data_IF_418720715795
#
_entry.id   IF_418720715795
#
_cell.length_a   1.000
_cell.length_b   1.000
_cell.length_c   1.000
_cell.angle_alpha   90.00
_cell.angle_beta   90.00
_cell.angle_gamma   90.00
#
_symmetry.space_group_name_H-M   'P 1'
#
loop_
_entity.id
_entity.type
_entity.pdbx_description
1 polymer ?
#
# COMPACT_ATOMS: atom_id res chain seq x y z
N UNK A 1 -3.93 5.78 -20.18
CA UNK A 1 -3.81 5.54 -19.41
C UNK A 1 -3.16 5.52 -18.33
N UNK A 2 -3.49 6.18 -17.41
CA UNK A 2 -2.78 6.81 -16.35
C UNK A 2 -1.92 5.47 -15.28
N UNK A 3 -0.77 5.24 -15.41
CA UNK A 3 -0.22 4.47 -14.47
C UNK A 3 -0.60 4.18 -13.31
N UNK A 4 -0.86 2.86 -12.60
CA UNK A 4 -1.23 2.18 -10.90
C UNK A 4 -0.50 3.08 -10.07
N UNK A 5 1.00 3.25 -10.27
CA UNK A 5 2.12 4.18 -9.98
C UNK A 5 1.76 5.25 -9.61
N UNK A 6 1.19 5.84 -10.72
CA UNK A 6 0.73 7.76 -10.37
C UNK A 6 -0.34 8.02 -9.76
N UNK A 7 -0.98 7.12 -9.63
CA UNK A 7 -1.86 7.28 -8.81
C UNK A 7 -2.22 6.98 -7.46
N UNK A 8 -1.06 5.73 -6.91
CA UNK A 8 -0.64 5.40 -5.98
C UNK A 8 0.48 6.43 -5.31
N UNK A 9 1.03 7.11 -6.11
CA UNK A 9 1.87 8.41 -5.56
C UNK A 9 0.99 9.68 -5.79
N UNK A 10 0.09 10.16 -6.35
CA UNK A 10 -0.52 11.22 -6.01
C UNK A 10 -1.50 11.09 -5.24
N UNK A 11 -2.02 9.69 -4.70
CA UNK A 11 -2.82 10.16 -3.31
C UNK A 11 -1.61 10.38 -2.27
N UNK A 12 -0.88 9.51 -1.78
CA UNK A 12 0.25 10.10 -1.38
C UNK A 12 0.64 11.07 -0.39
N UNK A 13 0.82 11.43 -1.94
CA UNK A 13 0.95 13.35 -2.13
C UNK A 13 0.21 14.01 -1.80
N UNK A 14 -1.06 13.73 -1.61
CA UNK A 14 -2.27 14.32 -0.84
C UNK A 14 -2.39 14.33 0.50
N UNK A 15 -2.31 12.90 1.00
CA UNK A 15 -3.07 12.34 2.56
C UNK A 15 -1.70 13.04 3.71
N UNK A 16 -0.15 12.78 2.93
CA UNK A 16 1.29 12.92 4.00
C UNK A 16 1.90 13.94 3.01
N UNK A 17 1.98 14.92 2.77
CA UNK A 17 3.12 15.54 1.78
C UNK A 17 4.30 15.30 2.44
N UNK A 18 4.98 15.35 4.09
CA UNK A 18 5.67 15.00 4.26
C UNK A 18 6.71 13.73 3.94
N UNK A 19 5.52 12.07 4.53
CA UNK A 19 5.93 11.24 3.69
C UNK A 19 6.08 10.99 2.41
N UNK A 20 5.27 11.86 1.82
CA UNK A 20 5.56 11.26 0.47
C UNK A 20 6.98 12.18 -0.15
N UNK A 21 7.51 12.99 -0.02
CA UNK A 21 8.62 13.88 -0.16
C UNK A 21 9.80 12.92 0.41
N UNK A 22 9.89 12.39 1.83
CA UNK A 22 10.78 11.32 2.44
C UNK A 22 10.70 9.98 0.93
N UNK A 23 9.53 9.72 0.93
CA UNK A 23 9.47 8.41 -0.28
C UNK A 23 10.82 8.61 -1.67
N UNK A 24 9.92 10.02 -2.14
CA UNK A 24 11.14 10.68 -3.01
C UNK A 24 12.42 10.13 -2.81
N UNK A 25 12.68 10.77 -1.88
CA UNK A 25 14.46 10.89 -1.42
C UNK A 25 14.56 9.80 -1.04
N UNK A 26 14.08 8.80 -0.33
CA UNK A 26 13.99 7.48 -0.34
C UNK A 26 14.74 6.58 -2.05
N UNK A 27 13.87 6.65 -2.86
CA UNK A 27 13.50 6.24 -3.72
C UNK A 27 14.69 6.60 -4.51
N UNK A 28 15.27 7.77 -4.65
CA UNK A 28 16.01 8.41 -5.05
C UNK A 28 17.58 7.86 -5.06
N UNK A 29 17.93 7.78 -3.23
CA UNK A 29 19.02 6.62 -2.91
C UNK A 29 19.13 5.59 -3.18
N UNK A 30 18.11 4.88 -3.17
CA UNK A 30 17.69 3.44 -3.67
C UNK A 30 17.62 3.27 -4.87
N UNK A 31 17.56 3.74 -6.00
CA UNK A 31 17.84 3.75 -7.25
C UNK A 31 19.15 3.93 -7.96
N UNK A 32 19.93 5.12 -6.64
CA UNK A 32 21.62 4.62 -6.79
C UNK A 32 22.06 3.74 -6.49
N UNK A 33 21.61 2.82 -5.76
CA UNK A 33 22.32 1.58 -4.99
C UNK A 33 21.88 0.35 -5.52
N UNK A 34 20.67 0.17 -5.28
CA UNK A 34 20.03 -0.68 -6.16
C UNK A 34 19.58 -1.15 -7.35
N UNK A 35 20.11 -2.09 -8.51
CA UNK A 35 20.01 -2.16 -9.63
C UNK A 35 18.70 -2.31 -9.70
N UNK A 36 18.21 -3.42 -9.25
CA UNK A 36 16.53 -3.44 -9.15
C UNK A 36 15.29 -2.89 -9.16
N UNK A 37 15.98 -1.74 -8.00
CA UNK A 37 15.04 -0.50 -8.05
C UNK A 37 15.04 0.56 -9.56
N UNK A 38 16.47 0.55 -9.47
CA UNK A 38 16.55 1.48 -10.85
C UNK A 38 15.83 0.63 -12.75
N UNK A 39 15.91 -0.62 -12.35
CA UNK A 39 15.37 -1.51 -13.44
C UNK A 39 13.59 -1.43 -13.27
N UNK A 40 12.98 -1.47 -12.39
CA UNK A 40 11.18 -1.39 -11.95
C UNK A 40 11.13 -0.05 -12.55
N UNK A 41 12.08 1.37 -11.79
CA UNK A 41 11.81 2.50 -12.07
C UNK A 41 11.40 2.86 -13.41
N UNK A 42 12.30 2.66 -14.35
CA UNK A 42 12.00 2.82 -15.46
C UNK A 42 10.51 2.03 -16.53
N UNK A 43 9.89 1.08 -15.79
CA UNK A 43 8.83 0.32 -16.39
C UNK A 43 7.59 1.45 -15.49
N UNK A 44 7.97 1.21 -13.90
CA UNK A 44 6.55 1.39 -12.97
C UNK A 44 7.61 2.38 -12.13
N UNK A 45 6.79 3.93 -12.23
CA UNK A 45 7.53 4.98 -11.15
C UNK A 45 7.00 4.72 -10.01
N UNK A 46 6.57 3.72 -9.26
CA UNK A 46 5.86 3.61 -7.72
C UNK A 46 7.43 4.00 -6.72
N UNK A 47 6.45 5.21 -5.91
CA UNK A 47 7.78 5.54 -4.95
C UNK A 47 7.80 4.53 -4.12
N UNK A 48 6.52 3.49 -3.36
CA UNK A 48 7.13 2.44 -2.58
C UNK A 48 7.76 1.22 -3.11
N UNK A 49 7.99 0.57 -2.36
CA UNK A 49 9.32 -0.48 -2.74
C UNK A 49 8.65 -1.47 -3.32
N UNK A 50 7.37 -1.97 -2.11
CA UNK A 50 6.45 -3.55 -2.30
C UNK A 50 5.51 -3.18 -3.04
N UNK A 51 5.05 -3.96 -3.96
CA UNK A 51 3.84 -4.40 -4.29
C UNK A 51 3.52 -5.69 -4.52
N UNK A 52 1.83 -5.96 -3.48
CA UNK A 52 1.46 -7.13 -3.60
C UNK A 52 0.12 -7.34 -4.19
N UNK A 53 -0.15 -8.30 -5.33
CA UNK A 53 -1.47 -8.40 -6.17
C UNK A 53 -1.73 -9.53 -5.19
N UNK A 54 -3.01 -9.90 -4.89
CA UNK A 54 -4.00 -10.78 -4.38
C UNK A 54 -5.57 -11.37 -4.99
N UNK A 55 -5.66 -11.93 -5.13
CA UNK A 55 -6.60 -12.47 -6.49
C UNK A 55 -7.67 -13.33 -4.67
N UNK A 56 -8.74 -12.86 -4.82
CA UNK A 56 -9.62 -13.73 -3.66
C UNK A 56 -9.43 -14.16 -2.53
N UNK A 57 -8.58 -13.24 -2.16
CA UNK A 57 -8.06 -13.38 -0.68
C UNK A 57 -8.62 -12.48 0.72
N UNK A 58 -8.98 -13.72 1.43
CA UNK A 58 -9.44 -13.32 2.70
C UNK A 58 -8.05 -13.27 4.08
N UNK A 59 -7.90 -12.34 4.39
CA UNK A 59 -6.98 -11.87 5.07
C UNK A 59 -7.28 -11.92 6.67
N UNK A 60 -7.02 -12.68 7.70
CA UNK A 60 -7.43 -12.33 9.01
C UNK A 60 -6.46 -11.42 9.63
N UNK A 61 -7.10 -10.94 10.92
CA UNK A 61 -6.59 -9.97 11.60
C UNK A 61 -4.74 -9.84 11.53
N UNK A 62 -4.21 -8.79 12.10
CA UNK A 62 -3.37 -8.59 11.22
C UNK A 62 -2.34 -7.29 11.80
N UNK A 63 -1.24 -7.11 11.45
CA UNK A 63 -0.57 -5.99 11.66
C UNK A 63 0.42 -6.02 10.27
N UNK A 64 0.92 -5.08 9.61
CA UNK A 64 2.01 -5.30 8.86
C UNK A 64 3.39 -4.86 9.22
N UNK A 65 4.15 -6.07 10.18
CA UNK A 65 5.01 -6.01 10.88
C UNK A 65 6.53 -5.51 10.32
N UNK A 66 6.54 -5.55 9.22
CA UNK A 66 7.35 -5.39 8.06
C UNK A 66 8.00 -3.91 7.99
N UNK A 67 6.35 -2.86 8.00
CA UNK A 67 6.47 -1.27 7.26
C UNK A 67 7.23 -0.68 9.23
N UNK A 68 7.71 0.46 8.47
CA UNK A 68 7.66 1.62 9.30
C UNK A 68 6.19 1.85 10.21
N UNK A 69 6.74 1.99 11.77
CA UNK A 69 5.77 2.52 12.14
C UNK A 69 4.27 3.67 12.23
N UNK A 70 4.43 4.15 11.13
CA UNK A 70 4.17 5.59 10.44
C UNK A 70 3.70 5.74 8.82
N UNK A 71 4.48 4.73 8.56
CA UNK A 71 4.09 4.43 6.59
C UNK A 71 2.76 4.32 6.52
N UNK A 72 2.20 4.69 5.48
CA UNK A 72 1.48 4.66 4.63
C UNK A 72 1.12 3.43 4.10
N UNK A 73 0.43 2.19 4.33
CA UNK A 73 0.05 0.90 2.95
C UNK A 73 -1.25 1.65 2.04
N UNK A 74 -0.89 1.50 0.49
CA UNK A 74 -2.13 2.08 -0.15
C UNK A 74 -2.65 0.70 -0.81
N UNK A 75 -3.69 0.22 -0.53
CA UNK A 75 -4.84 -0.90 -1.37
C UNK A 75 -5.69 -0.16 -2.40
N UNK A 76 -5.15 -1.03 -3.74
CA UNK A 76 -5.96 -0.02 -4.81
C UNK A 76 -7.31 -1.73 -4.80
N UNK A 77 -8.40 -1.60 -5.21
CA UNK A 77 -9.26 -2.87 -4.85
C UNK A 77 -9.88 -2.48 -6.91
N UNK A 78 -10.15 -3.88 -7.30
CA UNK A 78 -10.65 -4.15 -8.74
C UNK A 78 -11.39 -5.60 -8.48
N UNK A 79 -12.10 -5.58 -9.94
CA UNK A 79 -12.76 -6.99 -9.71
C UNK A 79 -14.23 -6.79 -10.28
N UNK A 80 -15.07 -7.41 -10.05
CA UNK A 80 -16.49 -7.06 -10.36
C UNK A 80 -17.58 -7.79 -9.44
N UNK A 81 -16.77 -8.31 -8.10
CA UNK A 81 -18.00 -8.06 -6.95
C UNK A 81 -18.19 -6.79 -6.32
N UNK A 82 -19.63 -6.49 -5.88
CA UNK A 82 -20.39 -6.08 -5.70
C UNK A 82 -20.44 -5.58 -3.77
N UNK A 83 -20.33 -6.82 -3.00
CA UNK A 83 -20.38 -6.33 -2.12
C UNK A 83 -19.62 -7.53 -0.76
N UNK A 84 -19.35 -6.97 0.14
CA UNK A 84 -18.59 -7.67 1.36
C UNK A 84 -17.26 -6.97 1.20
N UNK A 85 -16.22 -7.86 1.23
CA UNK A 85 -14.79 -7.41 0.85
C UNK A 85 -14.07 -6.71 1.95
N UNK A 86 -14.87 -6.06 2.90
CA UNK A 86 -14.47 -4.83 3.84
C UNK A 86 -13.18 -5.07 4.64
N UNK A 87 -12.80 -3.46 4.73
CA UNK A 87 -11.36 -3.81 5.95
C UNK A 87 -12.38 -3.62 7.26
N UNK A 88 -12.07 -4.97 8.34
CA UNK A 88 -12.63 -4.28 9.28
C UNK A 88 -11.47 -3.98 10.24
N UNK A 89 -11.26 -2.91 11.04
CA UNK A 89 -10.54 -2.26 12.56
C UNK A 89 -11.41 -2.40 13.39
N UNK A 90 -11.15 -3.63 14.09
CA UNK A 90 -11.66 -4.59 15.36
C UNK A 90 -12.10 -3.56 16.31
N UNK A 91 -10.58 -2.91 16.84
CA UNK A 91 -10.06 -2.22 17.78
C UNK A 91 -10.94 -0.97 17.73
N UNK A 92 -11.31 -0.41 16.41
CA UNK A 92 -12.53 0.85 16.12
C UNK A 92 -13.79 0.44 16.05
N UNK A 93 -14.34 -0.74 15.75
CA UNK A 93 -15.56 -0.95 15.51
C UNK A 93 -15.81 -0.59 13.97
N UNK A 94 -14.88 -0.23 12.92
CA UNK A 94 -14.95 0.25 11.97
C UNK A 94 -14.97 -0.65 11.02
N UNK A 95 -16.17 -0.91 10.01
CA UNK A 95 -15.94 -1.33 8.28
C UNK A 95 -15.61 -0.61 7.56
N UNK A 96 -14.54 -0.80 6.80
CA UNK A 96 -14.61 0.03 5.54
C UNK A 96 -14.87 -0.65 4.80
N UNK A 97 -15.52 0.07 3.89
CA UNK A 97 -16.24 -0.60 2.26
C UNK A 97 -15.49 -0.18 1.81
N UNK A 98 -14.93 -1.15 0.88
CA UNK A 98 -13.56 -0.42 -0.86
C UNK A 98 -14.29 -1.92 -1.93
N UNK A 99 -14.83 -1.11 -2.75
CA UNK A 99 -15.22 -2.10 -4.13
C UNK A 99 -14.46 -1.87 -4.89
N UNK A 100 -14.48 -2.44 -6.30
CA UNK A 100 -13.70 -2.58 -7.46
C UNK A 100 -13.37 -0.89 -8.03
N UNK A 101 -12.74 -0.08 -8.03
CA UNK A 101 -12.37 1.30 -8.24
C UNK A 101 -12.19 2.24 -6.88
N UNK A 102 -12.06 1.64 -5.79
CA UNK A 102 -12.18 2.34 -4.35
C UNK A 102 -10.29 1.86 -3.72
N UNK A 103 -9.85 2.96 -3.08
CA UNK A 103 -8.48 3.06 -2.76
C UNK A 103 -9.00 2.94 -1.11
N UNK A 104 -8.44 2.13 -0.16
CA UNK A 104 -7.50 2.74 1.14
C UNK A 104 -6.11 2.63 1.32
N UNK A 105 -6.21 3.45 2.39
CA UNK A 105 -4.98 3.98 2.44
C UNK A 105 -4.81 4.04 4.43
N UNK A 106 -3.54 3.01 4.74
CA UNK A 106 -3.85 2.61 6.01
C UNK A 106 -2.53 2.54 6.71
N UNK A 107 -2.36 3.29 7.92
CA UNK A 107 -0.78 2.80 8.96
C UNK A 107 -1.45 0.87 9.14
N UNK A 108 -1.18 0.16 8.65
CA UNK A 108 -1.40 -0.89 8.94
C UNK A 108 -0.57 -1.47 10.22
N UNK A 109 0.60 -1.02 10.15
CA UNK A 109 1.81 -1.24 11.14
C UNK A 109 0.98 -0.83 12.60
N UNK A 110 -0.04 0.23 12.82
CA UNK A 110 -0.74 0.72 13.97
C UNK A 110 -1.55 0.01 13.94
N UNK A 111 -2.70 -0.05 12.83
CA UNK A 111 -3.96 -0.36 13.28
C UNK A 111 -4.22 -1.33 12.60
N UNK A 112 -4.34 -2.70 13.68
CA UNK A 112 -4.40 -3.95 13.23
C UNK A 112 -5.75 -4.22 12.56
N UNK A 113 -5.66 -5.03 11.35
CA UNK A 113 -7.17 -5.02 10.79
C UNK A 113 -7.16 -6.26 9.76
N UNK A 114 -8.29 -6.32 9.11
CA UNK A 114 -8.63 -8.48 8.56
C UNK A 114 -9.22 -7.36 7.35
N UNK A 115 -9.81 -8.20 6.08
CA UNK A 115 -10.13 -8.12 5.22
C UNK A 115 -11.28 -9.68 5.51
N UNK A 116 -12.50 -9.04 5.32
CA UNK A 116 -14.03 -10.27 5.49
C UNK A 116 -13.80 -10.68 3.79
N UNK A 117 -14.76 -11.57 4.09
CA UNK A 117 -15.25 -12.78 3.07
C UNK A 117 -16.34 -11.41 2.01
N UNK A 118 -15.99 -11.29 0.83
CA UNK A 118 -16.70 -10.74 -0.08
C UNK A 118 -17.83 -12.28 -1.09
N UNK A 119 -18.64 -11.22 -1.95
CA UNK A 119 -19.80 -11.63 -2.14
C UNK A 119 -19.68 -12.56 -3.42
N UNK A 120 -20.30 -12.79 -4.02
CA UNK A 120 -19.78 -13.53 -5.83
C UNK A 120 -19.30 -12.94 -6.61
N UNK A 121 -18.27 -12.84 -7.70
CA UNK A 121 -17.29 -12.37 -8.51
C UNK A 121 -16.10 -12.75 -8.24
N UNK A 122 -15.08 -11.42 -8.98
CA UNK A 122 -13.23 -11.60 -8.56
C UNK A 122 -13.15 -10.69 -7.82
N UNK A 123 -12.25 -10.44 -6.46
CA UNK A 123 -11.72 -9.43 -6.09
C UNK A 123 -10.27 -9.30 -6.15
N UNK A 124 -9.84 -8.82 -6.61
CA UNK A 124 -8.40 -8.64 -7.05
C UNK A 124 -8.23 -6.98 -5.67
N UNK A 125 -7.04 -7.32 -5.39
CA UNK A 125 -6.41 -6.27 -4.74
C UNK A 125 -4.87 -6.01 -4.83
N UNK A 126 -4.76 -4.76 -4.99
CA UNK A 126 -3.14 -4.48 -4.89
C UNK A 126 -2.78 -3.86 -3.73
N UNK A 127 -1.97 -4.01 -2.74
CA UNK A 127 -1.21 -3.51 -2.42
C UNK A 127 -0.19 -2.63 -2.17
N UNK A 128 0.15 -1.30 -1.99
CA UNK A 128 1.44 -0.33 -2.26
C UNK A 128 2.43 -0.32 -0.71
N UNK A 129 3.20 -0.78 -0.62
CA UNK A 129 4.16 -0.51 0.58
C UNK A 129 5.16 -0.47 0.61
N UNK A 130 6.17 -0.03 1.59
CA UNK A 130 7.63 0.02 1.95
C UNK A 130 8.43 -0.72 3.03
N UNK A 131 8.85 -1.21 3.08
CA UNK A 131 9.38 -1.89 4.42
C UNK A 131 10.55 -1.48 5.60
N UNK A 132 10.76 -1.28 6.41
CA UNK A 132 11.79 -1.06 7.58
C UNK A 132 13.08 -1.29 6.99
N UNK A 133 13.37 -2.35 6.44
CA UNK A 133 14.86 -2.72 5.93
C UNK A 133 15.05 -1.49 5.04
N UNK A 134 14.21 -1.21 3.92
CA UNK A 134 15.09 -0.28 2.87
C UNK A 134 14.84 1.11 3.32
N UNK A 135 14.15 1.89 4.32
CA UNK A 135 14.27 2.96 4.96
C UNK A 135 15.98 2.83 5.52
N UNK A 136 16.09 1.57 6.83
CA UNK A 136 17.02 1.28 7.20
C UNK A 136 18.65 1.18 6.42
N UNK A 137 18.41 0.61 5.11
CA UNK A 137 19.65 0.35 4.15
C UNK A 137 19.97 1.97 3.41
N UNK A 138 18.95 3.00 3.66
CA UNK A 138 19.77 4.30 3.19
C UNK A 138 19.59 5.39 4.30
N UNK A 139 19.66 4.73 5.46
CA UNK A 139 20.16 5.63 6.61
C UNK A 139 18.85 6.86 6.60
N UNK A 140 17.71 6.18 6.76
CA UNK A 140 16.62 6.86 6.40
C UNK A 140 15.22 6.83 7.66
N UNK A 141 14.80 7.60 8.27
CA UNK A 141 13.72 7.31 8.43
C UNK A 141 12.25 7.77 8.17
N UNK A 142 11.53 6.84 8.42
CA UNK A 142 10.33 7.55 8.02
C UNK A 142 8.88 8.43 8.75
N UNK A 143 8.55 9.33 8.04
CA UNK A 143 8.31 10.61 9.24
C UNK A 143 7.32 10.49 9.60
#
# INVERSE_FOLDING_TARGET
MKSLSLIVNAILEKIDRKQFEALKILYDKASHRHAVVAALSSIDPLLAEGRAIMFNRKTPEHTDRLDPLRAWATMLTFGNFTEGGACYIRRLRLHIRYLPGDAIVIRGRILAHEVEDWGPGQRISIAHFTHTALWESEEMECP
#
